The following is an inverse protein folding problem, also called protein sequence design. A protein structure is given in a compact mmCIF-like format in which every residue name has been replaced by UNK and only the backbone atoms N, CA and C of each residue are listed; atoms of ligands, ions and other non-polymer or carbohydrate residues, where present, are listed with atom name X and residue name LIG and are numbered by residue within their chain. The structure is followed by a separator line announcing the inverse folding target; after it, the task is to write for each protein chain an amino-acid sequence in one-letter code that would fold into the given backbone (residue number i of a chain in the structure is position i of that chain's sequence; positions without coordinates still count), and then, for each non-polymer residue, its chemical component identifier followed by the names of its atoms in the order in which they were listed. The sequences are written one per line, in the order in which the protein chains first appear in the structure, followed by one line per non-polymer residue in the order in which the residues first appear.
data_IF_027177577460
#
_entry.id   IF_027177577460
#
_cell.length_a   1.000
_cell.length_b   1.000
_cell.length_c   1.000
_cell.angle_alpha   90.00
_cell.angle_beta   90.00
_cell.angle_gamma   90.00
#
_symmetry.space_group_name_H-M   'P 1'
#
loop_
_entity.id
_entity.type
_entity.pdbx_description
1 polymer ?
#
# COMPACT_ATOMS: atom_id res chain seq x y z
N UNK A 1 -10.17 -0.54 25.95
CA UNK A 1 -8.97 0.90 24.71
C UNK A 1 -9.38 0.87 23.29
N UNK A 2 -9.55 1.95 23.63
CA UNK A 2 -10.28 2.57 22.06
C UNK A 2 -9.01 2.46 20.87
N UNK A 3 -9.72 2.39 19.66
CA UNK A 3 -8.97 2.24 18.33
C UNK A 3 -7.91 2.96 17.77
N UNK A 4 -7.01 2.95 18.08
CA UNK A 4 -5.85 3.94 17.96
C UNK A 4 -5.22 3.83 16.64
N UNK A 5 -6.06 3.40 15.02
CA UNK A 5 -5.56 2.85 14.23
C UNK A 5 -6.31 4.05 13.59
N UNK A 6 -5.22 5.09 12.98
CA UNK A 6 -5.49 5.74 12.27
C UNK A 6 -5.07 5.76 10.23
N UNK A 7 -5.83 4.67 10.23
CA UNK A 7 -5.35 4.09 8.85
C UNK A 7 -5.85 2.90 8.07
N UNK A 8 -6.15 3.19 7.14
CA UNK A 8 -7.20 1.82 6.62
C UNK A 8 -5.67 0.86 6.35
N UNK A 9 -6.70 -0.69 6.65
CA UNK A 9 -5.45 -1.80 6.30
C UNK A 9 -5.57 -2.12 4.86
N UNK A 10 -4.56 -2.80 4.31
CA UNK A 10 -4.27 -2.81 3.07
C UNK A 10 -3.64 -4.26 2.88
N UNK A 11 -3.33 -4.97 2.05
CA UNK A 11 -2.49 -6.31 1.91
C UNK A 11 -2.02 -5.81 0.28
N UNK A 12 -0.07 -6.00 0.01
CA UNK A 12 -0.04 -6.18 -0.78
C UNK A 12 -0.09 -7.63 -1.63
N UNK A 13 -0.46 -7.38 -2.62
CA UNK A 13 -0.99 -8.57 -3.75
C UNK A 13 0.33 -8.92 -4.30
N UNK A 14 0.75 -7.80 -5.02
CA UNK A 14 2.01 -8.30 -6.23
C UNK A 14 2.33 -7.03 -6.33
N UNK A 15 3.29 -7.28 -7.82
CA UNK A 15 3.38 -6.02 -8.64
C UNK A 15 2.48 -5.71 -10.17
N UNK A 16 2.36 -5.03 -10.92
CA UNK A 16 1.23 -4.65 -12.02
C UNK A 16 2.54 -5.75 -12.65
N UNK A 17 1.23 -7.16 -13.60
CA UNK A 17 2.06 -8.18 -14.28
C UNK A 17 1.23 -8.27 -15.53
N UNK A 18 1.93 -8.94 -16.23
CA UNK A 18 1.16 -9.85 -17.59
C UNK A 18 1.12 -11.15 -17.00
N UNK A 19 0.91 -12.37 -18.26
CA UNK A 19 1.08 -13.59 -17.99
C UNK A 19 2.38 -13.89 -18.07
N UNK A 20 3.41 -13.05 -18.09
CA UNK A 20 4.79 -13.90 -18.48
C UNK A 20 5.47 -12.58 -17.37
N UNK A 21 5.57 -11.55 -17.67
CA UNK A 21 6.61 -10.40 -17.19
C UNK A 21 5.80 -9.63 -15.78
N UNK A 22 6.65 -9.55 -15.16
CA UNK A 22 6.37 -8.54 -13.83
C UNK A 22 7.34 -7.27 -14.11
N UNK A 23 6.45 -5.95 -13.37
CA UNK A 23 6.46 -5.05 -13.48
C UNK A 23 6.84 -4.28 -12.12
N UNK A 24 7.98 -3.94 -11.31
CA UNK A 24 8.24 -3.90 -10.09
C UNK A 24 7.68 -2.36 -9.39
N UNK A 25 8.11 -1.72 -10.49
CA UNK A 25 7.59 -0.01 -10.37
C UNK A 25 6.09 0.11 -10.37
N UNK A 26 5.69 -0.63 -9.95
CA UNK A 26 4.01 -0.42 -9.49
C UNK A 26 3.61 -1.34 -8.69
N UNK A 27 3.13 -1.49 -7.77
CA UNK A 27 2.38 -2.67 -6.56
C UNK A 27 0.66 -2.51 -6.13
N UNK A 28 0.08 -3.57 -6.67
CA UNK A 28 -0.80 -3.96 -7.02
C UNK A 28 -1.47 -4.04 -4.94
N UNK A 29 -1.83 -3.24 -4.56
CA UNK A 29 -2.80 -3.24 -3.02
C UNK A 29 -3.97 -3.77 -3.11
N UNK A 30 -5.04 -4.64 -2.69
CA UNK A 30 -6.41 -4.31 -1.92
C UNK A 30 -6.26 -3.51 -0.96
N UNK A 31 -7.48 -2.90 -0.60
CA UNK A 31 -7.83 -2.31 0.13
C UNK A 31 -8.93 -2.86 1.17
N UNK A 32 -9.11 -3.11 2.34
CA UNK A 32 -9.90 -3.71 3.51
C UNK A 32 -10.83 -3.10 3.29
N UNK A 33 -12.33 -3.55 2.83
CA UNK A 33 -13.67 -2.95 3.19
C UNK A 33 -13.85 -2.14 1.92
N UNK A 34 -13.07 -1.83 0.37
CA UNK A 34 -12.91 -1.85 -0.50
C UNK A 34 -13.49 -2.57 -1.49
N UNK A 35 -14.55 -3.17 -2.36
CA UNK A 35 -15.03 -3.85 -3.24
C UNK A 35 -15.38 -3.57 -4.60
N UNK A 36 -15.42 -1.78 -5.08
CA UNK A 36 -15.74 -1.44 -5.85
C UNK A 36 -14.73 -0.33 -6.44
N UNK A 37 -14.42 -0.11 -7.48
CA UNK A 37 -13.55 0.52 -8.35
C UNK A 37 -13.98 2.24 -8.12
N UNK A 38 -15.21 2.65 -7.76
CA UNK A 38 -15.79 3.69 -7.42
C UNK A 38 -15.65 3.95 -6.01
N UNK A 39 -15.62 2.97 -4.87
CA UNK A 39 -15.49 3.16 -3.55
C UNK A 39 -13.25 3.16 -3.56
N UNK A 40 -13.31 3.00 -4.31
CA UNK A 40 -11.20 2.80 -4.40
C UNK A 40 -10.96 4.49 -4.78
N UNK A 41 -11.92 5.32 -5.67
CA UNK A 41 -11.33 6.49 -5.86
C UNK A 41 -11.10 7.25 -4.49
N UNK A 42 -11.80 6.94 -3.70
CA UNK A 42 -11.46 8.12 -2.53
C UNK A 42 -10.24 7.74 -1.45
N UNK A 43 -9.50 6.71 -1.92
CA UNK A 43 -8.26 6.60 -1.97
C UNK A 43 -7.09 7.09 -2.69
N UNK A 44 -7.80 7.64 -3.92
CA UNK A 44 -6.43 7.92 -4.65
C UNK A 44 -5.91 9.37 -3.92
N UNK A 45 -4.42 8.99 -4.42
CA UNK A 45 -3.68 10.35 -3.89
C UNK A 45 -2.93 10.11 -1.90
N UNK A 46 -3.72 9.47 -2.05
CA UNK A 46 -3.74 9.13 -0.35
C UNK A 46 -2.26 8.31 0.20
N UNK A 47 -1.25 8.91 1.08
CA UNK A 47 -0.08 7.82 1.31
C UNK A 47 -0.12 6.84 1.83
N UNK A 48 0.69 5.91 1.29
CA UNK A 48 0.53 4.39 1.82
C UNK A 48 1.83 4.11 2.38
N UNK A 49 2.12 3.45 3.17
CA UNK A 49 3.37 2.96 3.95
C UNK A 49 3.41 1.06 4.15
N UNK A 50 4.64 0.82 3.95
CA UNK A 50 4.71 -0.12 4.33
C UNK A 50 5.72 -0.38 5.31
N UNK A 51 5.45 -0.84 6.46
CA UNK A 51 6.44 -0.63 7.73
C UNK A 51 7.15 -2.43 8.20
N UNK A 52 8.26 -2.47 8.23
CA UNK A 52 8.94 -3.87 8.30
C UNK A 52 9.98 -3.29 9.97
N UNK A 53 10.75 -4.17 10.29
CA UNK A 53 11.67 -4.32 11.65
C UNK A 53 12.70 -4.76 10.50
N UNK A 54 14.38 -4.23 11.15
CA UNK A 54 15.70 -4.98 10.96
C UNK A 54 16.12 -5.18 12.25
N UNK A 55 17.16 -5.73 11.63
CA UNK A 55 18.01 -6.03 13.05
C UNK A 55 19.02 -4.94 13.22
N UNK A 56 19.71 -4.03 12.20
CA UNK A 56 20.50 -2.82 12.47
C UNK A 56 19.37 -1.78 12.90
N UNK A 57 19.68 -1.03 14.17
CA UNK A 57 19.06 0.45 14.38
C UNK A 57 19.36 1.06 13.51
N UNK A 58 18.70 1.94 13.10
CA UNK A 58 18.84 3.62 12.04
C UNK A 58 18.34 4.56 13.02
N UNK A 59 18.78 5.79 13.23
CA UNK A 59 17.98 6.86 13.99
C UNK A 59 17.22 6.33 15.06
N UNK A 60 18.08 5.42 16.03
CA UNK A 60 17.20 4.89 17.22
C UNK A 60 16.51 4.03 17.37
N UNK A 61 15.91 3.38 15.95
CA UNK A 61 14.97 2.75 15.57
C UNK A 61 15.19 1.19 14.92
N UNK A 62 14.98 0.44 15.37
CA UNK A 62 14.71 -1.22 14.41
C UNK A 62 13.42 -1.09 13.38
N UNK A 63 12.58 0.04 13.55
CA UNK A 63 11.28 0.02 12.21
C UNK A 63 11.70 1.16 11.27
N UNK A 64 11.41 0.42 9.77
CA UNK A 64 11.68 0.71 8.71
C UNK A 64 10.28 1.22 8.50
N UNK A 65 10.25 2.13 7.37
CA UNK A 65 9.11 2.47 6.32
C UNK A 65 9.62 2.89 4.90
N UNK A 66 8.60 1.83 3.97
CA UNK A 66 8.99 2.55 2.62
C UNK A 66 7.84 3.01 2.24
N UNK A 67 8.03 4.52 2.07
CA UNK A 67 6.39 5.38 1.49
C UNK A 67 6.07 5.46 0.26
N UNK A 68 4.89 5.30 -0.23
CA UNK A 68 4.68 5.31 -1.12
C UNK A 68 3.16 6.24 -1.68
N UNK A 69 2.30 6.15 -2.70
CA UNK A 69 1.20 6.87 -3.12
C UNK A 69 0.39 5.77 -3.94
N UNK A 70 -0.86 5.99 -3.50
CA UNK A 70 -1.94 5.38 -4.21
C UNK A 70 -2.06 6.62 -5.50
N UNK A 71 -2.10 5.68 -6.71
CA UNK A 71 -2.38 6.61 -8.23
C UNK A 71 -3.65 6.15 -8.83
N UNK A 72 -4.01 5.10 -9.02
CA UNK A 72 -5.33 5.19 -9.58
C UNK A 72 -5.80 3.33 -8.97
N UNK A 73 -7.31 3.15 -9.42
CA UNK A 73 -8.13 2.33 -9.06
C UNK A 73 -6.94 1.10 -10.42
N UNK A 74 -7.44 -0.40 -10.35
CA UNK A 74 -6.76 -1.53 -11.04
C UNK A 74 -8.24 -2.57 -10.61
N UNK A 75 -9.05 -2.71 -11.99
CA UNK A 75 -9.59 -3.62 -12.22
C UNK A 75 -11.28 -2.88 -11.41
N UNK A 76 -12.15 -3.95 -11.33
CA UNK A 76 -13.35 -3.64 -10.36
C UNK A 76 -13.61 -3.65 -9.06
N UNK A 77 -12.51 -4.92 -9.03
CA UNK A 77 -12.70 -5.36 -7.08
C UNK A 77 -12.03 -4.28 -6.51
N UNK A 78 -12.15 -3.13 -6.81
CA UNK A 78 -11.57 -2.39 -5.06
C UNK A 78 -9.88 -2.13 -5.05
N UNK A 79 -9.29 -2.93 -6.30
CA UNK A 79 -7.82 -3.08 -5.95
C UNK A 79 -7.03 -1.53 -6.67
N UNK A 80 -5.99 -1.27 -6.12
CA UNK A 80 -5.87 0.23 -6.57
C UNK A 80 -4.26 -0.31 -6.79
N UNK A 81 -3.52 0.59 -7.46
CA UNK A 81 -1.90 0.61 -8.15
C UNK A 81 -1.93 1.54 -7.11
N UNK A 82 -0.27 1.75 -6.77
CA UNK A 82 0.41 2.04 -6.15
C UNK A 82 1.94 2.05 -6.84
N UNK A 83 2.70 3.46 -6.14
CA UNK A 83 3.80 3.47 -6.89
C UNK A 83 4.60 4.17 -5.28
N UNK A 84 5.80 3.45 -4.81
CA UNK A 84 6.30 3.25 -3.41
C UNK A 84 7.79 4.40 -4.06
N UNK A 85 8.19 4.72 -3.12
CA UNK A 85 9.88 5.83 -3.11
C UNK A 85 10.76 4.60 -4.06
N UNK A 86 10.87 3.64 -3.31
CA UNK A 86 11.57 2.20 -3.47
C UNK A 86 10.28 0.92 -4.04
N UNK A 87 11.44 0.50 -4.68
CA UNK A 87 10.30 -0.88 -5.19
C UNK A 87 9.81 -1.53 -4.38
N UNK A 88 9.03 -2.30 -4.02
CA UNK A 88 8.83 -3.28 -2.72
C UNK A 88 9.39 -4.87 -3.44
N UNK A 89 10.35 -5.20 -2.03
CA UNK A 89 11.03 -6.28 -2.61
C UNK A 89 9.74 -7.33 -2.67
N UNK A 90 9.58 -8.93 -3.55
CA UNK A 90 8.48 -9.44 -4.12
C UNK A 90 8.21 -10.51 -2.80
N UNK A 91 9.48 -10.73 -1.54
CA UNK A 91 8.72 -11.27 -0.41
C UNK A 91 7.89 -10.83 0.47
N UNK A 92 7.79 -9.18 0.05
CA UNK A 92 6.16 -8.56 0.69
C UNK A 92 4.97 -8.83 0.57
N UNK A 93 4.49 -9.90 -0.81
CA UNK A 93 3.41 -9.42 -0.94
C UNK A 93 2.77 -10.88 0.02
N UNK A 94 1.46 -10.41 0.00
CA UNK A 94 0.52 -10.92 1.08
C UNK A 94 0.99 -10.43 2.19
N UNK A 95 1.42 -9.16 2.46
CA UNK A 95 2.27 -8.73 3.52
C UNK A 95 1.26 -7.38 3.83
N UNK A 96 1.05 -6.94 5.00
CA UNK A 96 0.17 -5.30 5.76
C UNK A 96 0.69 -4.64 4.95
N UNK A 97 -0.06 -3.54 4.53
CA UNK A 97 0.44 -2.16 4.57
C UNK A 97 -0.80 -0.75 5.26
N UNK A 98 -0.31 -0.02 5.34
CA UNK A 98 -1.44 1.07 6.11
C UNK A 98 -1.46 1.95 4.85
N UNK A 99 -2.75 2.16 4.73
CA UNK A 99 -2.95 3.22 4.08
C UNK A 99 -3.45 4.69 4.45
N UNK A 100 -2.54 5.61 4.55
CA UNK A 100 -3.01 6.78 5.72
C UNK A 100 -4.48 7.46 5.06
N UNK A 101 -5.22 7.84 5.72
CA UNK A 101 -6.17 9.03 5.33
C UNK A 101 -5.82 10.49 4.66
N UNK A 102 -4.76 10.52 5.03
CA UNK A 102 -4.03 12.01 4.14
C UNK A 102 -3.19 11.58 2.83
N UNK A 103 -2.94 12.63 2.02
CA UNK A 103 -4.09 13.75 2.03
C UNK A 103 -5.35 14.05 1.94
N UNK A 104 -6.24 14.56 2.60
CA UNK A 104 -7.52 14.52 2.74
C UNK A 104 -8.32 15.48 1.91
N UNK A 105 -9.22 15.07 1.47
CA UNK A 105 -10.00 16.08 0.46
C UNK A 105 -11.58 15.51 0.24
N UNK A 106 -11.55 15.47 1.54
CA UNK A 106 -13.30 15.24 2.30
C UNK A 106 -13.45 16.27 3.01
#
# INVERSE_FOLDING_TARGET
MGATRLYTKGRVLGHKRGKRNSRPNQSLVAIEGVDSAEAARSYLGKRIAYVYKAKREVNGSRVRVIWGRISRPHGNSGVVKSKFTTNLPPKVFGASCRIMLFPSNI
#
